data_IF_436397440390
#
_entry.id   IF_436397440390
#
_cell.length_a   1.000
_cell.length_b   1.000
_cell.length_c   1.000
_cell.angle_alpha   90.00
_cell.angle_beta   90.00
_cell.angle_gamma   90.00
#
_symmetry.space_group_name_H-M   'P 1'
#
loop_
_entity.id
_entity.type
_entity.pdbx_description
1 polymer ?
#
# COMPACT_ATOMS: atom_id res chain seq x y z
N UNK A 1 22.38 -8.88 -16.21
CA UNK A 1 21.32 -9.45 -15.32
C UNK A 1 20.91 -9.05 -13.82
N UNK A 2 21.59 -8.10 -13.26
CA UNK A 2 21.29 -7.23 -11.90
C UNK A 2 19.79 -6.74 -12.44
N UNK A 3 20.45 -5.29 -13.39
CA UNK A 3 19.31 -4.67 -13.92
C UNK A 3 17.90 -5.27 -14.50
N UNK A 4 17.93 -6.41 -15.15
CA UNK A 4 16.87 -7.25 -15.59
C UNK A 4 15.61 -7.35 -14.56
N UNK A 5 16.62 -8.25 -13.52
CA UNK A 5 15.62 -8.53 -12.33
C UNK A 5 15.28 -7.90 -11.48
N UNK A 6 16.20 -6.50 -11.65
CA UNK A 6 15.25 -5.32 -10.36
C UNK A 6 14.39 -4.63 -11.40
N UNK A 7 14.46 -4.21 -12.52
CA UNK A 7 13.34 -3.52 -13.28
C UNK A 7 12.39 -4.85 -13.28
N UNK A 8 12.04 -6.23 -13.47
CA UNK A 8 11.33 -6.88 -13.59
C UNK A 8 10.01 -6.61 -11.95
N UNK A 9 10.78 -7.28 -10.60
CA UNK A 9 10.34 -7.12 -9.66
C UNK A 9 9.78 -5.82 -9.62
N UNK A 10 10.44 -4.54 -9.80
CA UNK A 10 9.97 -3.48 -9.68
C UNK A 10 8.62 -3.02 -10.18
N UNK A 11 8.51 -3.74 -11.73
CA UNK A 11 7.40 -3.41 -12.42
C UNK A 11 6.34 -4.79 -12.19
N UNK A 12 6.71 -5.85 -11.35
CA UNK A 12 5.75 -6.98 -11.21
C UNK A 12 5.21 -6.58 -9.27
N UNK A 13 5.55 -5.65 -8.72
CA UNK A 13 5.16 -5.42 -7.48
C UNK A 13 4.06 -3.86 -8.16
N UNK A 14 4.59 -3.15 -8.70
CA UNK A 14 3.72 -1.51 -8.78
C UNK A 14 2.28 -2.03 -9.96
N UNK A 15 2.68 -2.79 -10.66
CA UNK A 15 1.15 -3.60 -11.35
C UNK A 15 0.55 -4.45 -10.81
N UNK A 16 0.80 -5.11 -9.63
CA UNK A 16 0.31 -5.91 -8.28
C UNK A 16 0.78 -7.16 -8.98
N UNK A 17 1.64 -7.73 -9.89
CA UNK A 17 1.39 -9.23 -10.75
C UNK A 17 1.77 -9.82 -9.84
N UNK A 18 3.01 -9.69 -8.59
CA UNK A 18 3.10 -10.62 -7.93
C UNK A 18 4.08 -11.37 -8.61
N UNK A 19 4.32 -12.01 -9.73
CA UNK A 19 5.70 -12.44 -10.08
C UNK A 19 7.11 -11.88 -9.95
N UNK A 20 8.00 -13.25 -9.56
CA UNK A 20 9.43 -12.89 -9.53
C UNK A 20 10.23 -13.82 -10.55
N UNK A 21 11.25 -13.08 -10.85
CA UNK A 21 12.57 -14.34 -11.28
C UNK A 21 13.63 -14.06 -10.20
N UNK A 22 13.28 -13.88 -9.61
CA UNK A 22 14.24 -13.79 -8.63
C UNK A 22 14.09 -14.10 -7.08
N UNK A 23 14.82 -14.71 -6.25
CA UNK A 23 14.16 -14.66 -4.62
C UNK A 23 14.74 -12.76 -4.05
N UNK A 24 14.38 -12.30 -3.95
CA UNK A 24 14.33 -10.62 -3.99
C UNK A 24 14.59 -10.65 -2.13
N UNK A 25 14.20 -11.52 -1.69
CA UNK A 25 14.48 -11.77 0.18
C UNK A 25 16.09 -11.54 -0.01
N UNK A 26 16.89 -12.10 -0.99
CA UNK A 26 18.06 -12.25 -0.45
C UNK A 26 19.01 -10.87 -0.96
N UNK A 27 18.48 -9.69 -1.32
CA UNK A 27 18.84 -8.63 -1.73
C UNK A 27 18.96 -7.90 -0.36
N UNK A 28 20.00 -6.60 -0.72
CA UNK A 28 20.05 -5.96 0.52
C UNK A 28 19.59 -5.09 1.32
N UNK A 29 19.40 -5.00 2.12
CA UNK A 29 18.22 -4.74 3.08
C UNK A 29 17.72 -2.68 2.76
N UNK A 30 18.86 -1.87 2.31
CA UNK A 30 18.07 -0.99 1.23
C UNK A 30 17.19 -1.11 0.37
N UNK A 31 17.44 -2.30 -0.92
CA UNK A 31 16.44 -3.02 -1.44
C UNK A 31 15.26 -3.26 -1.45
N UNK A 32 15.38 -4.21 0.10
CA UNK A 32 13.78 -4.60 0.66
C UNK A 32 13.34 -3.40 0.69
N UNK A 33 13.42 -2.53 1.89
CA UNK A 33 12.66 -1.50 2.24
C UNK A 33 12.39 -0.81 0.94
N UNK A 34 13.28 -0.30 0.01
CA UNK A 34 12.37 0.25 -1.21
C UNK A 34 11.58 -0.61 -1.80
N UNK A 35 11.49 -1.69 -2.29
CA UNK A 35 10.64 -3.33 -2.42
C UNK A 35 9.18 -2.64 -1.41
N UNK A 36 9.41 -2.84 -0.42
CA UNK A 36 8.16 -2.38 0.88
C UNK A 36 7.73 -1.11 0.65
N UNK A 37 8.47 0.01 -0.11
CA UNK A 37 7.89 1.37 0.11
C UNK A 37 7.16 1.50 -1.38
N UNK A 38 7.46 0.65 -2.40
CA UNK A 38 6.69 0.46 -3.70
C UNK A 38 5.66 -0.09 -3.36
N UNK A 39 4.91 -1.20 -2.63
CA UNK A 39 4.16 -2.00 -2.47
C UNK A 39 3.04 -1.26 -1.91
N UNK A 40 3.11 -0.26 -0.90
CA UNK A 40 2.57 1.06 -0.85
C UNK A 40 1.54 1.99 -2.04
N UNK A 41 2.65 2.15 -3.11
CA UNK A 41 2.50 2.46 -4.32
C UNK A 41 1.79 2.23 -5.49
N UNK A 42 0.12 2.20 -5.20
CA UNK A 42 -0.20 1.53 -6.50
C UNK A 42 -0.78 2.12 -7.81
N UNK A 43 -1.24 1.60 -8.71
CA UNK A 43 -1.25 1.79 -10.15
C UNK A 43 -1.85 3.32 -9.89
N UNK A 44 -2.44 3.82 -11.51
CA UNK A 44 -2.87 4.92 -12.01
C UNK A 44 -4.59 4.82 -11.38
N UNK A 45 -4.78 6.34 -11.47
CA UNK A 45 -6.43 6.32 -11.39
C UNK A 45 -6.85 4.76 -12.25
N UNK A 46 -8.05 4.38 -11.96
CA UNK A 46 -8.66 3.54 -13.12
C UNK A 46 -8.08 2.43 -13.51
N UNK A 47 -6.80 1.99 -12.97
CA UNK A 47 -6.20 0.29 -12.91
C UNK A 47 -7.13 -0.13 -11.89
N UNK A 48 -6.63 -1.66 -12.43
CA UNK A 48 -7.21 -2.72 -11.76
C UNK A 48 -6.17 -2.96 -10.30
N UNK A 49 -4.98 -2.59 -10.62
CA UNK A 49 -4.12 -2.73 -9.56
C UNK A 49 -4.70 -2.48 -8.11
N UNK A 50 -3.92 -3.14 -7.30
CA UNK A 50 -4.46 -3.13 -5.56
C UNK A 50 -3.58 -2.02 -5.34
N UNK A 51 -3.54 -1.22 -3.96
CA UNK A 51 -3.26 -0.13 -2.84
C UNK A 51 -3.14 1.50 -3.39
N UNK A 52 -2.73 1.48 -2.48
CA UNK A 52 -3.06 3.29 -2.59
C UNK A 52 -2.86 4.18 -4.02
N UNK A 53 -3.42 4.26 -4.93
CA UNK A 53 -3.51 4.90 -6.09
C UNK A 53 -2.54 5.85 -6.06
N UNK A 54 -1.29 6.87 -6.96
CA UNK A 54 -0.62 7.60 -7.24
C UNK A 54 -1.75 9.17 -6.79
N UNK A 55 -2.68 8.90 -7.88
CA UNK A 55 -3.69 10.12 -7.29
C UNK A 55 -3.91 10.96 -5.91
N UNK A 56 -4.33 9.56 -5.09
CA UNK A 56 -4.53 9.86 -3.73
C UNK A 56 -3.25 10.10 -3.25
N UNK A 57 -2.23 9.40 -3.38
CA UNK A 57 -1.05 9.76 -2.86
C UNK A 57 -0.27 11.14 -3.16
N UNK A 58 -0.57 11.73 -4.39
CA UNK A 58 -0.33 13.51 -4.91
C UNK A 58 -1.21 14.43 -4.26
N UNK A 59 -2.88 13.81 -3.88
CA UNK A 59 -3.57 14.53 -3.23
C UNK A 59 -3.62 14.78 -1.61
N UNK A 60 -2.86 13.86 -1.00
CA UNK A 60 -2.49 13.83 0.43
C UNK A 60 -1.22 14.77 0.92
N UNK A 61 -0.29 14.40 -0.26
CA UNK A 61 1.24 15.17 -0.18
C UNK A 61 1.11 16.46 -0.59
N UNK A 62 0.09 17.20 -1.60
CA UNK A 62 -0.38 18.87 -1.90
C UNK A 62 -1.37 19.00 -0.98
N UNK A 63 -1.71 18.35 -0.22
CA UNK A 63 -3.29 19.07 1.49
C UNK A 63 -1.65 19.00 2.40
N UNK A 64 -0.51 18.14 2.86
CA UNK A 64 -0.22 18.31 3.91
C UNK A 64 0.61 19.65 3.47
N UNK A 65 1.16 19.65 2.44
CA UNK A 65 2.01 21.01 1.51
C UNK A 65 1.03 22.13 1.57
N UNK A 66 0.14 22.60 1.63
CA UNK A 66 -1.20 23.73 1.47
C UNK A 66 -1.04 23.54 3.47
N UNK A 67 -1.50 22.89 4.38
CA UNK A 67 -1.82 22.99 5.14
C UNK A 67 -0.30 23.62 5.80
N UNK A 68 0.78 22.93 5.63
CA UNK A 68 2.35 23.53 6.33
C UNK A 68 1.99 24.86 5.68
N UNK A 69 1.88 25.58 4.33
CA UNK A 69 2.08 26.31 4.41
C UNK A 69 0.59 27.66 4.28
N UNK A 70 -0.41 26.80 5.09
CA UNK A 70 -0.83 28.63 5.57
C UNK A 70 -0.50 28.44 7.20
N UNK A 71 0.03 27.73 7.62
CA UNK A 71 0.35 28.20 9.38
C UNK A 71 1.79 28.76 8.36
N UNK A 72 2.66 28.91 7.79
CA UNK A 72 3.70 29.97 7.47
C UNK A 72 2.90 31.20 7.12
N UNK A 73 1.96 31.44 5.85
CA UNK A 73 1.43 32.62 5.47
C UNK A 73 -0.48 32.41 5.70
N UNK A 74 -0.57 32.78 6.92
CA UNK A 74 -2.25 32.71 6.83
C UNK A 74 -3.46 33.51 6.46
N UNK A 75 -2.75 34.74 5.39
CA UNK A 75 -3.84 35.32 4.68
C UNK A 75 -3.57 34.80 3.50
N UNK A 76 -2.76 33.27 3.24
CA UNK A 76 -2.35 33.08 1.40
C UNK A 76 -4.18 32.18 1.42
N UNK A 77 -4.73 32.34 0.74
CA UNK A 77 -5.72 31.07 -0.15
C UNK A 77 -5.36 30.26 -1.28
N UNK A 78 -4.91 29.33 -0.79
CA UNK A 78 -4.37 28.64 -1.87
C UNK A 78 -5.09 27.39 -1.97
N UNK A 79 -5.52 26.80 -3.65
CA UNK A 79 -6.67 25.90 -3.54
C UNK A 79 -5.41 25.18 -4.36
N UNK A 80 -5.73 23.74 -3.87
CA UNK A 80 -4.98 22.32 -4.48
C UNK A 80 -5.63 22.56 -5.89
N UNK A 81 -4.60 22.47 -7.16
CA UNK A 81 -5.44 21.96 -8.18
C UNK A 81 -4.67 20.54 -8.79
N UNK A 82 -5.04 19.98 -9.63
CA UNK A 82 -4.72 18.85 -10.44
C UNK A 82 -5.16 18.77 -11.82
N UNK A 83 -4.15 18.77 -12.45
CA UNK A 83 -4.04 18.95 -14.28
C UNK A 83 -4.52 20.04 -14.33
N UNK A 84 -4.09 21.40 -13.74
CA UNK A 84 -4.59 22.53 -13.95
C UNK A 84 -6.43 23.22 -13.51
N UNK A 85 -6.53 22.25 -12.67
CA UNK A 85 -8.73 22.10 -12.64
C UNK A 85 -7.86 22.26 -10.98
N UNK A 86 -8.60 23.40 -10.69
CA UNK A 86 -8.65 23.16 -8.88
C UNK A 86 -9.44 22.14 -8.00
N UNK A 87 -9.14 21.38 -7.23
CA UNK A 87 -9.90 20.46 -6.50
C UNK A 87 -10.68 20.70 -5.54
N UNK A 88 -12.03 20.45 -5.13
CA UNK A 88 -12.78 20.26 -4.55
C UNK A 88 -12.54 20.01 -2.79
N UNK A 89 -12.52 20.72 -2.13
CA UNK A 89 -12.48 20.15 -0.50
C UNK A 89 -13.13 18.59 -0.24
N UNK A 90 -14.41 18.26 -0.73
CA UNK A 90 -14.88 16.88 -0.73
C UNK A 90 -14.34 16.13 -1.26
N UNK A 91 -13.38 15.96 -2.27
CA UNK A 91 -12.19 14.83 -2.45
C UNK A 91 -10.70 14.88 -1.37
N UNK A 92 -10.27 15.93 -1.30
CA UNK A 92 -9.28 16.00 0.01
C UNK A 92 -9.95 15.17 1.13
N UNK A 93 -11.28 15.68 1.62
CA UNK A 93 -11.66 15.47 2.64
C UNK A 93 -12.08 13.36 2.56
N UNK A 94 -12.59 13.01 1.74
CA UNK A 94 -12.78 11.57 1.28
C UNK A 94 -11.25 11.03 1.10
N UNK A 95 -10.08 11.51 0.49
CA UNK A 95 -9.35 10.51 0.47
C UNK A 95 -8.28 10.61 1.55
N UNK A 96 -8.62 11.94 2.37
CA UNK A 96 -7.98 11.55 3.78
C UNK A 96 -8.64 10.47 4.90
N UNK A 97 -10.07 10.54 4.70
CA UNK A 97 -10.77 9.26 5.43
C UNK A 97 -10.17 7.90 4.95
N UNK A 98 -10.04 7.84 3.54
CA UNK A 98 -9.72 6.79 2.86
C UNK A 98 -8.50 6.41 3.36
N UNK A 99 -7.20 6.96 3.23
CA UNK A 99 -5.84 6.94 3.76
C UNK A 99 -5.64 6.72 5.26
N UNK A 100 -6.82 7.47 6.17
CA UNK A 100 -6.99 6.98 7.56
C UNK A 100 -7.70 5.64 7.72
N UNK A 101 -8.45 5.21 6.96
CA UNK A 101 -9.17 3.73 7.31
C UNK A 101 -7.98 2.68 6.71
N UNK A 102 -7.44 3.43 5.54
CA UNK A 102 -6.20 2.39 5.60
C UNK A 102 -5.41 1.79 5.86
N UNK A 103 -5.03 2.86 6.96
CA UNK A 103 -3.70 2.96 7.87
C UNK A 103 -4.45 2.53 9.24
N UNK A 104 -5.42 2.64 9.49
CA UNK A 104 -6.21 2.00 10.92
C UNK A 104 -6.17 -0.21 10.41
N UNK A 105 -6.60 0.35 9.23
CA UNK A 105 -6.83 -2.00 8.72
C UNK A 105 -5.58 -2.07 9.17
N UNK A 106 -4.87 -1.08 8.46
CA UNK A 106 -3.39 -2.17 8.17
C UNK A 106 -2.96 -2.44 9.13
N UNK A 107 -2.84 -1.37 10.83
CA UNK A 107 -2.01 -1.06 11.90
C UNK A 107 -2.72 -2.43 12.96
N UNK A 108 -4.03 -2.31 12.76
CA UNK A 108 -4.73 -3.67 13.44
C UNK A 108 -4.76 -5.29 12.63
N UNK A 109 -4.50 -5.12 11.97
CA UNK A 109 -4.17 -6.29 10.89
C UNK A 109 -2.60 -7.00 11.20
N UNK A 110 -1.80 -5.82 11.64
CA UNK A 110 -0.53 -6.10 11.87
C UNK A 110 -0.69 -6.65 13.17
N UNK A 111 -1.08 -5.97 14.48
CA UNK A 111 -1.50 -7.09 15.56
C UNK A 111 -2.13 -8.31 15.51
N UNK A 112 -3.03 -8.24 14.95
CA UNK A 112 -3.90 -9.49 14.92
C UNK A 112 -2.87 -10.68 14.00
N UNK A 113 -1.99 -10.43 13.57
CA UNK A 113 -1.21 -11.55 12.59
C UNK A 113 -0.28 -11.99 13.66
N UNK A 114 -0.12 -10.60 15.13
CA UNK A 114 1.66 -10.93 15.66
C UNK A 114 1.04 -12.23 16.59
N UNK A 115 -0.57 -12.59 16.70
CA UNK A 115 -0.68 -14.08 17.86
C UNK A 115 0.08 -14.89 17.03
N UNK A 116 0.40 -15.07 15.62
CA UNK A 116 1.23 -16.61 15.69
C UNK A 116 2.30 -16.42 15.68
N UNK A 117 2.94 -15.00 16.74
CA UNK A 117 4.64 -15.35 17.30
C UNK A 117 5.40 -15.42 16.08
N UNK A 118 5.04 -14.95 14.77
CA UNK A 118 5.82 -14.40 13.80
C UNK A 118 6.64 -13.48 13.60
N UNK A 119 7.97 -13.29 13.03
CA UNK A 119 8.74 -11.75 12.97
C UNK A 119 7.89 -11.03 12.10
N UNK A 120 8.14 -9.75 12.69
CA UNK A 120 7.50 -8.55 12.59
C UNK A 120 7.52 -8.16 11.06
N UNK A 121 8.69 -8.64 10.26
CA UNK A 121 8.87 -8.49 8.93
C UNK A 121 8.31 -9.15 8.40
N UNK A 122 7.69 -10.48 8.51
CA UNK A 122 6.96 -11.37 7.90
C UNK A 122 5.54 -11.29 8.31
N UNK A 123 4.82 -10.69 9.27
CA UNK A 123 3.59 -9.98 9.58
C UNK A 123 3.48 -8.73 8.99
N UNK A 124 4.52 -8.07 9.01
CA UNK A 124 4.55 -6.80 8.39
C UNK A 124 4.04 -6.33 6.82
N UNK A 125 4.99 -7.48 6.32
CA UNK A 125 4.97 -7.47 4.65
C UNK A 125 3.75 -8.62 4.08
N UNK A 126 3.21 -9.65 4.69
CA UNK A 126 2.19 -10.55 4.66
C UNK A 126 1.03 -9.67 4.91
N UNK A 127 0.64 -8.48 5.95
CA UNK A 127 -0.54 -7.75 5.26
C UNK A 127 -0.20 -6.66 4.24
N UNK A 128 1.03 -6.02 4.34
CA UNK A 128 1.33 -4.80 2.87
C UNK A 128 1.39 -5.49 1.59
N UNK A 129 1.63 -7.19 1.28
CA UNK A 129 1.46 -7.39 -0.13
C UNK A 129 -0.13 -8.12 -0.24
N UNK A 130 -0.64 -8.40 0.92
CA UNK A 130 -2.15 -8.89 0.83
C UNK A 130 -3.49 -7.08 0.34
N UNK A 131 -3.17 -6.55 1.20
CA UNK A 131 -4.22 -5.54 1.54
C UNK A 131 -3.95 -4.56 0.07
N UNK A 132 -2.55 -4.39 -0.92
CA UNK A 132 -1.96 -3.97 -1.67
C UNK A 132 -2.40 -5.12 -3.09
N UNK A 133 -2.97 -6.37 -2.57
CA UNK A 133 -3.13 -7.20 -4.09
C UNK A 133 -1.94 -7.82 -4.63
N UNK A 134 -0.51 -7.76 -4.23
CA UNK A 134 0.69 -7.85 -4.93
C UNK A 134 1.05 -9.65 -5.05
N UNK A 135 0.49 -10.34 -3.55
CA UNK A 135 1.02 -11.35 -3.47
C UNK A 135 2.37 -11.90 -2.65
N UNK A 136 3.47 -12.11 -2.95
CA UNK A 136 4.83 -12.28 -2.26
C UNK A 136 4.93 -10.83 -1.24
N UNK A 137 5.49 -10.89 -0.36
CA UNK A 137 6.14 -10.55 1.22
C UNK A 137 7.18 -10.57 1.00
N UNK A 138 8.04 -10.39 2.24
CA UNK A 138 9.35 -10.75 2.53
C UNK A 138 9.65 -12.12 3.84
N UNK A 139 10.78 -12.26 3.85
CA UNK A 139 11.16 -13.74 4.94
C UNK A 139 10.04 -14.83 4.31
N UNK A 140 9.19 -15.69 5.76
CA UNK A 140 8.38 -16.52 5.10
C UNK A 140 7.46 -16.28 4.66
N UNK A 141 7.49 -15.22 4.14
CA UNK A 141 6.06 -14.98 2.98
C UNK A 141 6.84 -14.01 1.27
N UNK A 142 7.88 -14.43 1.29
CA UNK A 142 8.51 -14.11 0.36
C UNK A 142 8.46 -14.71 -1.15
N UNK A 143 8.89 -14.40 -2.26
CA UNK A 143 8.18 -15.26 -3.15
C UNK A 143 8.89 -16.27 -3.67
N UNK A 144 9.37 -17.27 -2.96
CA UNK A 144 9.65 -18.60 -2.46
C UNK A 144 8.79 -19.14 -1.85
N UNK A 145 8.51 -18.78 -1.14
CA UNK A 145 7.45 -19.31 -0.04
C UNK A 145 6.00 -19.04 -0.14
N UNK A 146 5.30 -19.36 0.98
CA UNK A 146 3.72 -19.36 0.79
C UNK A 146 2.83 -18.63 2.10
N UNK A 147 1.65 -18.63 1.97
CA UNK A 147 1.35 -18.10 3.49
C UNK A 147 0.47 -19.61 4.44
N UNK A 148 0.84 -20.92 4.08
CA UNK A 148 0.48 -21.55 4.75
C UNK A 148 0.45 -21.99 6.20
N UNK A 149 2.02 -21.04 6.52
CA UNK A 149 2.20 -21.27 7.68
C UNK A 149 1.52 -20.14 8.99
N UNK A 150 0.72 -19.46 8.29
CA UNK A 150 0.07 -19.02 8.91
C UNK A 150 -1.24 -19.61 9.92
N UNK A 151 -2.24 -19.34 11.05
CA UNK A 151 -2.82 -19.87 11.53
C UNK A 151 -4.16 -19.64 10.85
N UNK A 152 -5.36 -20.48 11.18
CA UNK A 152 -6.86 -20.45 10.01
C UNK A 152 -6.93 -18.60 10.62
N UNK A 153 -7.40 -18.15 11.72
CA UNK A 153 -7.50 -17.21 11.67
C UNK A 153 -6.87 -15.93 11.47
N UNK A 154 -5.50 -16.13 11.09
CA UNK A 154 -4.73 -14.86 10.43
C UNK A 154 -5.08 -14.97 8.63
N UNK A 155 -5.30 -15.95 8.48
CA UNK A 155 -5.65 -16.67 6.85
C UNK A 155 -7.16 -15.89 6.47
N UNK A 156 -8.07 -15.48 7.43
CA UNK A 156 -9.06 -14.98 7.23
C UNK A 156 -8.91 -13.63 7.51
N UNK A 157 -8.31 -13.10 8.20
CA UNK A 157 -7.65 -11.78 8.11
C UNK A 157 -6.93 -11.28 6.62
N UNK A 158 -6.37 -11.58 6.40
CA UNK A 158 -5.43 -11.70 4.80
C UNK A 158 -6.35 -11.95 3.86
N UNK A 159 -7.28 -13.01 3.97
CA UNK A 159 -8.70 -13.17 2.43
C UNK A 159 -9.61 -11.48 2.84
N UNK A 160 -9.75 -11.50 3.69
CA UNK A 160 -10.27 -10.18 4.17
C UNK A 160 -9.78 -8.93 3.43
N UNK A 161 -8.24 -8.86 3.89
CA UNK A 161 -7.14 -7.63 3.15
C UNK A 161 -7.09 -7.99 1.67
N UNK A 162 -7.46 -8.53 0.67
CA UNK A 162 -7.72 -9.13 -0.70
C UNK A 162 -8.37 -8.51 -1.09
N UNK A 163 -10.10 -9.05 -0.52
CA UNK A 163 -11.16 -8.28 -1.02
C UNK A 163 -10.93 -6.94 -0.75
N UNK A 164 -10.58 -6.53 0.88
CA UNK A 164 -11.06 -5.09 1.08
C UNK A 164 -9.84 -4.37 -0.32
N UNK A 165 -8.93 -4.43 -0.35
CA UNK A 165 -8.08 -4.00 -1.12
C UNK A 165 -8.39 -3.94 -2.44
N UNK A 166 -9.19 -4.92 -2.61
CA UNK A 166 -9.46 -5.37 -4.68
C UNK A 166 -10.72 -3.99 -4.98
N UNK A 167 -11.42 -3.84 -3.81
CA UNK A 167 -12.94 -3.36 -3.62
C UNK A 167 -12.48 -2.02 -3.49
N UNK A 168 -11.70 -1.42 -3.09
CA UNK A 168 -10.48 0.13 -3.21
C UNK A 168 -11.60 0.61 -2.07
N UNK A 169 -11.81 0.11 -0.39
CA UNK A 169 -12.54 -0.08 0.66
C UNK A 169 -13.73 0.70 0.51
N UNK A 170 -14.23 1.38 -0.47
CA UNK A 170 -14.88 3.02 -0.32
C UNK A 170 -16.50 2.03 0.07
N UNK A 171 -16.45 1.10 -1.70
CA UNK A 171 -18.12 0.10 -1.51
C UNK A 171 -18.02 -0.83 -0.59
N UNK A 172 -17.05 -1.72 0.27
CA UNK A 172 -17.16 -2.40 1.21
C UNK A 172 -17.57 -1.76 2.50
N UNK A 173 -17.34 -0.55 3.01
CA UNK A 173 -17.54 0.43 4.28
C UNK A 173 -19.21 0.66 4.39
N UNK A 174 -19.42 0.91 2.93
CA UNK A 174 -21.32 1.23 2.72
C UNK A 174 -22.33 -0.01 2.53
N UNK A 175 -21.77 -0.91 2.29
CA UNK A 175 -22.30 -2.49 2.47
C UNK A 175 -22.46 -2.58 3.74
#
# INVERSE_FOLDING_TARGET
>A
EALHHSAFTVASIMSTTGFSTVDYGQWPMFSQILLVMIMFVGGCAGSTGGGIKVSRIIILVKASLREINSYLHPKSIKKITMEAKPLDNDIIHTTSIYFATFMFLFTVSVMALSFNGMDFITNFTAVAATINNIGPGLELVGPTQNFGIFSLFSKWVLIFHILAGKLELDPLLIL
#
